data_IF_766282012295
#
_entry.id   IF_766282012295
#
_cell.length_a   1.000
_cell.length_b   1.000
_cell.length_c   1.000
_cell.angle_alpha   90.00
_cell.angle_beta   90.00
_cell.angle_gamma   90.00
#
_symmetry.space_group_name_H-M   'P 1'
#
loop_
_entity.id
_entity.type
_entity.pdbx_description
1 polymer ?
#
# COMPACT_ATOMS: atom_id res chain seq x y z
N UNK A 1 -15.90 -40.98 -0.93
CA UNK A 1 -17.16 -40.53 -1.32
C UNK A 1 -16.88 -38.91 -1.00
N UNK A 2 -16.28 -37.88 -1.24
CA UNK A 2 -16.58 -36.75 -1.65
C UNK A 2 -17.62 -36.27 -1.58
N UNK A 3 -18.43 -35.55 -0.48
CA UNK A 3 -19.92 -34.41 -0.82
C UNK A 3 -19.27 -33.31 -0.87
N UNK A 4 -19.92 -32.89 -2.27
CA UNK A 4 -19.61 -31.44 -2.57
C UNK A 4 -21.04 -30.83 -1.86
N UNK A 5 -20.58 -30.01 -0.92
CA UNK A 5 -20.73 -29.02 0.19
C UNK A 5 -21.34 -27.40 -0.16
N UNK A 6 -22.29 -26.76 -0.53
CA UNK A 6 -22.04 -25.70 -1.12
C UNK A 6 -22.19 -24.63 0.14
N UNK A 7 -21.01 -23.62 0.06
CA UNK A 7 -20.81 -22.48 1.07
C UNK A 7 -21.93 -21.38 0.34
N UNK A 8 -22.10 -21.01 0.70
CA UNK A 8 -22.95 -19.16 0.81
C UNK A 8 -22.23 -18.66 1.67
N UNK A 9 -21.11 -17.44 0.90
CA UNK A 9 -20.44 -16.54 1.70
C UNK A 9 -21.26 -15.34 1.11
N UNK A 10 -21.31 -14.30 2.54
CA UNK A 10 -22.37 -13.08 1.85
C UNK A 10 -21.65 -12.20 1.80
N UNK A 11 -20.91 -11.43 0.48
CA UNK A 11 -20.77 -10.79 -0.32
C UNK A 11 -21.07 -9.02 -0.34
N UNK A 12 -20.26 -8.08 0.18
CA UNK A 12 -20.70 -6.92 -0.28
C UNK A 12 -19.90 -5.97 -1.84
N UNK A 13 -20.84 -5.79 -2.63
CA UNK A 13 -20.48 -5.14 -3.79
C UNK A 13 -20.38 -3.59 -3.88
N UNK A 14 -19.01 -3.05 -3.86
CA UNK A 14 -18.84 -1.62 -4.07
C UNK A 14 -18.33 -1.67 -5.15
N UNK A 15 -18.22 0.52 -5.70
CA UNK A 15 -17.51 0.71 -6.98
C UNK A 15 -16.05 0.97 -6.72
N UNK A 16 -15.43 1.03 -7.66
CA UNK A 16 -14.20 1.32 -7.26
C UNK A 16 -13.50 1.65 -8.66
N UNK A 17 -12.89 3.04 -9.02
CA UNK A 17 -12.09 3.64 -9.68
C UNK A 17 -10.47 2.85 -9.99
N UNK A 18 -10.20 2.04 -10.87
CA UNK A 18 -8.72 1.26 -11.55
C UNK A 18 -8.36 1.55 -12.70
N UNK A 19 -7.26 1.62 -11.86
CA UNK A 19 -6.27 2.26 -13.20
C UNK A 19 -5.19 1.09 -13.79
N UNK A 20 -5.44 1.08 -15.15
CA UNK A 20 -4.89 -0.12 -15.77
C UNK A 20 -3.94 0.01 -16.24
N UNK A 21 -2.42 -0.25 -16.16
CA UNK A 21 -1.64 -0.07 -16.30
C UNK A 21 -0.88 1.12 -15.95
N UNK A 22 -1.03 1.81 -14.66
CA UNK A 22 -0.28 2.96 -14.16
C UNK A 22 1.11 2.92 -14.57
N UNK A 23 1.81 4.02 -14.82
CA UNK A 23 2.97 4.79 -14.65
C UNK A 23 3.54 3.72 -13.10
N UNK A 24 5.12 2.79 -13.41
CA UNK A 24 5.58 2.65 -12.26
C UNK A 24 5.99 3.53 -10.87
N UNK A 25 4.68 4.51 -10.73
CA UNK A 25 5.26 5.18 -9.86
C UNK A 25 4.38 4.44 -8.66
N UNK A 26 4.63 4.54 -7.52
CA UNK A 26 3.71 4.15 -6.32
C UNK A 26 2.38 5.02 -6.30
N UNK A 27 1.25 3.80 -5.55
CA UNK A 27 0.04 4.18 -5.76
C UNK A 27 -0.44 4.80 -4.28
N UNK A 28 -1.48 5.77 -4.46
CA UNK A 28 -1.57 6.93 -3.69
C UNK A 28 -1.44 6.10 -2.00
N UNK A 29 -2.24 5.14 -2.47
CA UNK A 29 -2.22 4.07 -0.61
C UNK A 29 -0.18 4.14 -0.40
N UNK A 30 0.37 3.59 -0.98
CA UNK A 30 1.65 2.90 -1.04
C UNK A 30 2.43 4.59 -0.63
N UNK A 31 2.25 5.53 -0.98
CA UNK A 31 2.94 6.55 -0.56
C UNK A 31 2.40 7.45 0.83
N UNK A 32 0.98 7.23 1.19
CA UNK A 32 0.65 7.26 2.52
C UNK A 32 1.45 6.47 3.49
N UNK A 33 1.49 4.98 3.26
CA UNK A 33 1.81 4.56 4.36
C UNK A 33 3.76 4.89 4.56
N UNK A 34 3.99 4.72 2.97
CA UNK A 34 6.28 5.39 3.21
C UNK A 34 6.08 6.65 3.66
N UNK A 35 5.10 7.47 4.02
CA UNK A 35 4.83 8.54 4.66
C UNK A 35 4.43 8.29 6.00
N UNK A 36 3.57 8.01 6.36
CA UNK A 36 3.15 7.44 8.04
C UNK A 36 4.76 6.58 8.76
N UNK A 37 5.71 5.90 7.63
CA UNK A 37 6.98 5.32 8.47
C UNK A 37 7.38 6.47 8.36
N UNK A 38 7.97 7.46 7.66
CA UNK A 38 8.85 8.41 7.83
C UNK A 38 8.48 9.14 8.66
N UNK A 39 7.21 9.52 9.53
CA UNK A 39 6.89 10.01 10.34
C UNK A 39 7.02 9.10 11.68
N UNK A 40 7.55 8.29 11.83
CA UNK A 40 8.01 7.29 12.97
C UNK A 40 6.54 5.80 13.20
N UNK A 41 5.55 6.01 12.26
CA UNK A 41 5.00 4.74 12.69
C UNK A 41 5.22 3.60 11.65
N UNK A 42 6.15 2.71 12.83
CA UNK A 42 7.12 1.45 11.95
C UNK A 42 6.35 0.21 12.32
N UNK A 43 5.23 -0.07 13.15
CA UNK A 43 4.80 -0.97 13.59
C UNK A 43 3.60 -1.78 13.00
N UNK A 44 3.43 -2.70 12.18
CA UNK A 44 2.49 -3.18 11.36
C UNK A 44 0.98 -3.45 11.48
N UNK A 45 0.81 -3.57 12.75
CA UNK A 45 -0.29 -3.43 13.43
C UNK A 45 -0.89 -1.84 13.42
N UNK A 46 -0.05 -0.95 14.05
CA UNK A 46 0.12 0.28 14.49
C UNK A 46 -0.08 0.65 12.86
N UNK A 47 0.07 0.69 11.68
CA UNK A 47 -0.05 0.69 10.71
C UNK A 47 -1.43 0.45 10.18
N UNK A 48 -1.83 -0.71 10.37
CA UNK A 48 -3.02 -1.22 9.85
C UNK A 48 -4.06 -0.78 10.87
N UNK A 49 -3.86 -0.26 11.82
CA UNK A 49 -5.33 0.41 12.72
C UNK A 49 -5.23 2.09 11.93
N UNK A 50 -4.01 2.60 11.84
CA UNK A 50 -3.70 3.89 10.87
C UNK A 50 -4.96 3.99 9.90
N UNK A 51 -4.79 3.07 9.19
CA UNK A 51 -5.47 3.34 7.74
C UNK A 51 -7.06 2.65 7.79
N UNK A 52 -7.48 1.86 8.97
CA UNK A 52 -7.94 0.76 8.48
C UNK A 52 -7.86 -0.65 7.87
N UNK A 53 -7.02 -0.32 7.42
CA UNK A 53 -6.67 -1.52 6.46
C UNK A 53 -6.07 -2.79 7.47
N UNK A 54 -7.06 -3.63 7.83
CA UNK A 54 -7.16 -5.15 8.56
C UNK A 54 -5.44 -5.67 8.08
N UNK A 55 -5.07 -6.15 8.84
CA UNK A 55 -3.53 -6.72 9.15
C UNK A 55 -3.08 -7.40 8.08
N UNK A 56 -3.97 -8.00 7.44
CA UNK A 56 -3.34 -9.23 5.79
C UNK A 56 -3.46 -7.88 4.91
N UNK A 57 -4.55 -6.80 4.42
CA UNK A 57 -4.03 -6.17 3.22
C UNK A 57 -2.41 -5.17 3.98
N UNK A 58 -2.69 -4.72 4.79
CA UNK A 58 -1.48 -3.79 5.19
C UNK A 58 -0.23 -5.00 5.12
N UNK A 59 -0.24 -5.99 5.29
CA UNK A 59 0.90 -6.90 5.47
C UNK A 59 1.41 -7.39 3.90
N UNK A 60 -0.12 -7.44 2.74
CA UNK A 60 0.70 -7.89 1.39
C UNK A 60 1.22 -6.20 1.15
N UNK A 61 0.57 -5.09 1.27
CA UNK A 61 1.13 -3.47 0.86
C UNK A 61 2.57 -3.39 1.50
N UNK A 62 3.29 -3.74 2.68
CA UNK A 62 4.28 -3.87 2.95
C UNK A 62 5.14 -4.66 2.15
N UNK A 63 4.72 -6.31 2.02
CA UNK A 63 5.71 -7.09 1.24
C UNK A 63 5.79 -6.37 -0.32
N UNK A 64 5.01 -5.94 -0.42
CA UNK A 64 5.12 -5.02 -2.05
C UNK A 64 6.05 -4.08 -2.33
N UNK A 65 5.98 -3.15 -1.60
CA UNK A 65 6.87 -2.41 -1.20
C UNK A 65 8.41 -2.83 -0.37
N UNK A 66 8.51 -3.98 0.11
CA UNK A 66 9.21 -4.53 0.65
C UNK A 66 10.34 -4.81 -0.88
N UNK A 67 9.58 -6.21 -2.23
CA UNK A 67 9.80 -6.07 -2.94
C UNK A 67 10.10 -5.44 -3.89
N UNK A 68 9.99 -4.45 -4.24
CA UNK A 68 10.03 -2.82 -4.83
C UNK A 68 10.92 -2.27 -4.19
N UNK A 69 11.95 -2.58 -3.34
CA UNK A 69 13.22 -1.99 -2.78
C UNK A 69 12.72 -0.40 -2.33
N UNK A 70 11.90 -0.41 -1.44
CA UNK A 70 11.05 0.86 -1.08
C UNK A 70 10.99 0.69 0.34
N UNK A 71 10.70 -0.42 1.33
CA UNK A 71 11.71 -0.57 2.09
C UNK A 71 12.32 -1.90 3.10
N UNK A 72 13.06 -1.73 3.73
CA UNK A 72 13.63 -2.46 4.62
C UNK A 72 12.63 -3.39 5.79
N UNK A 73 12.58 -4.67 5.94
CA UNK A 73 11.86 -4.97 7.55
C UNK A 73 13.07 -5.34 8.69
N UNK A 74 13.05 -4.99 9.57
CA UNK A 74 14.07 -5.31 10.67
C UNK A 74 12.80 -6.60 11.03
N UNK A 75 13.49 -7.77 11.31
CA UNK A 75 12.26 -8.80 11.35
C UNK A 75 12.55 -9.29 12.70
N UNK A 76 13.98 -9.32 13.69
CA UNK A 76 14.12 -9.08 14.78
C UNK A 76 12.71 -8.21 15.97
N UNK A 77 12.91 -6.95 15.07
CA UNK A 77 11.89 -6.22 15.93
C UNK A 77 10.69 -6.14 15.43
N UNK A 78 10.41 -6.88 14.10
CA UNK A 78 9.26 -6.89 13.56
C UNK A 78 8.59 -5.18 13.01
N UNK A 79 9.82 -4.45 12.87
CA UNK A 79 9.75 -3.48 12.29
C UNK A 79 9.80 -3.13 10.93
N UNK A 80 9.03 -1.98 10.31
CA UNK A 80 9.27 -1.32 9.13
C UNK A 80 9.86 -0.06 8.55
N UNK A 81 10.98 -0.31 7.90
CA UNK A 81 11.58 1.07 7.93
C UNK A 81 11.61 1.52 6.57
N UNK A 82 11.82 2.77 5.74
CA UNK A 82 11.86 3.60 4.60
C UNK A 82 13.50 3.19 4.50
N UNK A 83 14.14 2.76 2.73
CA UNK A 83 15.17 2.88 2.75
C UNK A 83 15.75 4.47 2.19
N UNK A 84 16.75 5.06 2.72
CA UNK A 84 17.55 6.69 2.83
C UNK A 84 16.98 6.92 1.57
N UNK A 85 17.39 6.48 0.03
CA UNK A 85 17.51 6.71 -1.33
C UNK A 85 15.75 7.59 -1.70
N UNK A 86 15.03 6.93 -0.84
CA UNK A 86 13.65 7.19 -1.34
C UNK A 86 13.15 8.69 -0.57
N UNK A 87 13.90 8.99 0.08
CA UNK A 87 13.29 10.39 0.68
C UNK A 87 13.12 11.52 -0.35
N UNK A 88 14.12 11.33 -1.43
CA UNK A 88 13.75 12.37 -2.52
C UNK A 88 12.90 12.27 -3.77
N UNK A 89 12.80 10.45 -3.68
CA UNK A 89 12.00 10.36 -4.77
C UNK A 89 10.55 10.80 -4.71
N UNK A 90 9.85 10.74 -3.47
CA UNK A 90 8.53 11.05 -3.43
C UNK A 90 8.24 12.62 -3.09
N UNK A 91 9.15 13.56 -2.81
CA UNK A 91 9.08 15.08 -3.10
C UNK A 91 8.73 15.05 -4.59
N UNK A 92 9.54 14.79 -5.24
CA UNK A 92 10.00 14.86 -7.04
C UNK A 92 8.62 15.06 -6.99
N UNK A 93 7.77 13.87 -7.29
CA UNK A 93 6.84 13.15 -7.58
C UNK A 93 5.47 13.69 -6.96
N UNK A 94 5.65 14.50 -6.51
CA UNK A 94 4.36 15.68 -5.61
C UNK A 94 3.78 16.65 -6.63
N UNK A 95 5.14 16.62 -7.68
CA UNK A 95 4.94 18.54 -8.54
C UNK A 95 4.58 17.82 -9.63
N UNK A 96 4.19 16.99 -10.03
CA UNK A 96 3.87 16.06 -11.37
C UNK A 96 2.15 15.78 -11.65
N UNK A 97 1.45 16.35 -10.96
CA UNK A 97 -0.47 15.26 -10.91
C UNK A 97 -0.98 16.89 -10.98
N UNK A 98 -0.48 17.95 -11.36
CA UNK A 98 -1.43 19.19 -11.83
C UNK A 98 -1.54 19.45 -13.43
N UNK A 99 -1.94 18.72 -14.17
CA UNK A 99 -1.75 18.93 -15.45
C UNK A 99 -2.55 18.08 -16.22
N UNK A 100 -3.55 18.76 -16.96
CA UNK A 100 -4.35 18.00 -17.89
C UNK A 100 -5.26 17.03 -17.93
N UNK A 101 -6.40 17.27 -17.12
CA UNK A 101 -7.76 16.79 -17.65
C UNK A 101 -8.01 17.61 -18.93
N UNK A 102 -8.22 16.80 -20.13
CA UNK A 102 -8.73 16.75 -21.35
C UNK A 102 -10.33 16.21 -21.34
N UNK A 103 -11.39 16.55 -21.64
CA UNK A 103 -12.20 16.13 -21.13
C UNK A 103 -12.60 15.70 -22.42
N UNK A 104 -13.21 14.57 -23.18
CA UNK A 104 -13.83 14.22 -24.58
C UNK A 104 -15.23 13.47 -24.02
#
# INVERSE_FOLDING_TARGET
MSRNIPISIPCERFEVDVVLCPDESLSPIERLVIRAIMEGENDLNGLASLFGLGRRIMLDLVLDLWRSDYLYLNIPNGTVHVVDNIRKKIDASSKKSVGEIIVF
#
